data_IF_145185977653
#
_entry.id   IF_145185977653
#
_cell.length_a   1.000
_cell.length_b   1.000
_cell.length_c   1.000
_cell.angle_alpha   90.00
_cell.angle_beta   90.00
_cell.angle_gamma   90.00
#
_symmetry.space_group_name_H-M   'P 1'
#
loop_
_entity.id
_entity.type
_entity.pdbx_description
1 polymer ?
#
# COMPACT_ATOMS: atom_id res chain seq x y z
N UNK A 1 26.85 0.06 -66.00
CA UNK A 1 25.60 0.24 -66.21
C UNK A 1 25.13 -0.96 -66.16
N UNK A 2 24.00 -1.00 -65.05
CA UNK A 2 23.28 -1.62 -64.17
C UNK A 2 23.68 -2.24 -62.80
N UNK A 3 22.82 -2.35 -61.51
CA UNK A 3 21.42 -2.04 -61.25
C UNK A 3 21.53 -2.18 -59.60
N UNK A 4 20.79 -1.18 -59.39
CA UNK A 4 20.46 -1.00 -58.07
C UNK A 4 19.33 -1.77 -57.91
N UNK A 5 19.12 -2.63 -56.76
CA UNK A 5 17.92 -3.42 -56.02
C UNK A 5 17.78 -3.22 -54.78
N UNK A 6 17.34 -2.33 -53.88
CA UNK A 6 17.05 -2.37 -52.39
C UNK A 6 15.41 -2.84 -52.35
N UNK A 7 15.74 -4.16 -51.68
CA UNK A 7 14.62 -4.55 -51.29
C UNK A 7 14.35 -4.05 -49.76
N UNK A 8 13.33 -3.36 -49.80
CA UNK A 8 12.64 -3.22 -48.40
C UNK A 8 11.63 -3.85 -47.74
N UNK A 9 12.11 -4.77 -46.78
CA UNK A 9 11.46 -5.11 -45.77
C UNK A 9 10.39 -4.37 -44.61
N UNK A 10 9.46 -4.16 -45.16
CA UNK A 10 8.37 -3.67 -44.06
C UNK A 10 7.81 -4.54 -43.02
N UNK A 11 8.09 -4.83 -41.92
CA UNK A 11 7.59 -6.11 -40.93
C UNK A 11 6.72 -5.19 -40.14
N UNK A 12 5.76 -5.30 -40.49
CA UNK A 12 4.12 -4.71 -39.50
C UNK A 12 4.24 -5.79 -38.82
N UNK A 13 4.54 -5.22 -37.48
CA UNK A 13 4.25 -6.60 -36.28
C UNK A 13 2.60 -5.75 -35.97
N UNK A 14 2.11 -6.71 -35.94
CA UNK A 14 1.11 -7.08 -35.09
C UNK A 14 0.91 -7.11 -33.76
N UNK A 15 1.05 -6.18 -32.62
CA UNK A 15 1.15 -5.65 -31.77
C UNK A 15 -0.51 -6.70 -31.11
N UNK A 16 -0.62 -7.85 -31.01
CA UNK A 16 -1.39 -8.95 -30.10
C UNK A 16 -1.32 -8.65 -28.57
N UNK A 17 -2.24 -7.25 -28.20
CA UNK A 17 -2.53 -6.99 -26.86
C UNK A 17 -3.60 -7.70 -26.34
N UNK A 18 -2.93 -9.35 -25.58
CA UNK A 18 -4.05 -10.22 -25.44
C UNK A 18 -4.89 -9.47 -24.22
N UNK A 19 -6.07 -9.78 -24.02
CA UNK A 19 -6.98 -9.34 -22.93
C UNK A 19 -6.96 -9.62 -21.66
N UNK A 20 -6.02 -8.71 -20.68
CA UNK A 20 -5.78 -9.31 -19.55
C UNK A 20 -7.15 -10.00 -18.30
N UNK A 21 -6.72 -11.22 -18.82
CA UNK A 21 -7.80 -12.76 -17.84
C UNK A 21 -7.88 -11.63 -16.59
N UNK A 22 -9.42 -11.27 -16.67
CA UNK A 22 -10.25 -11.30 -15.09
C UNK A 22 -9.62 -12.27 -14.53
N UNK A 23 -8.61 -12.28 -13.33
CA UNK A 23 -8.04 -12.86 -12.46
C UNK A 23 -8.79 -13.26 -11.17
N UNK A 24 -8.74 -14.55 -11.58
CA UNK A 24 -10.54 -15.18 -10.88
C UNK A 24 -9.85 -15.81 -9.29
N UNK A 25 -8.19 -16.11 -8.81
CA UNK A 25 -8.13 -16.34 -8.01
C UNK A 25 -7.90 -14.86 -6.98
N UNK A 26 -7.96 -13.97 -7.23
CA UNK A 26 -8.44 -12.71 -6.29
C UNK A 26 -10.35 -12.62 -5.32
N UNK A 27 -10.40 -12.87 -4.24
CA UNK A 27 -11.29 -12.77 -3.54
C UNK A 27 -11.72 -11.23 -4.24
N UNK A 28 -12.89 -11.43 -5.09
CA UNK A 28 -13.84 -10.20 -5.74
C UNK A 28 -14.09 -8.84 -4.49
N UNK A 29 -14.59 -8.05 -4.64
CA UNK A 29 -14.77 -6.79 -3.94
C UNK A 29 -13.85 -6.78 -2.62
N UNK A 30 -12.61 -6.81 -2.68
CA UNK A 30 -11.91 -7.04 -1.18
C UNK A 30 -10.51 -6.07 -1.33
N UNK A 31 -10.06 -5.82 -0.10
CA UNK A 31 -8.92 -4.78 -0.32
C UNK A 31 -7.53 -5.68 -1.45
N UNK A 32 -7.90 -6.85 -1.03
CA UNK A 32 -6.60 -7.74 -2.19
C UNK A 32 -6.56 -7.31 -3.30
N UNK A 33 -7.81 -6.84 -4.26
CA UNK A 33 -7.26 -6.78 -5.53
C UNK A 33 -6.69 -4.96 -5.85
N UNK A 34 -6.66 -4.09 -4.79
CA UNK A 34 -6.36 -2.92 -5.19
C UNK A 34 -4.60 -3.16 -5.84
N UNK A 35 -4.29 -1.88 -6.01
CA UNK A 35 -3.05 -1.73 -6.58
C UNK A 35 -2.77 -0.31 -5.85
N UNK A 36 -0.96 -0.90 -5.50
CA UNK A 36 -0.18 0.14 -5.78
C UNK A 36 0.05 1.10 -6.96
N UNK A 37 0.78 2.83 -6.45
CA UNK A 37 1.16 3.49 -7.63
C UNK A 37 1.81 2.73 -8.43
N UNK A 38 2.66 1.83 -8.70
CA UNK A 38 3.27 1.00 -9.28
C UNK A 38 2.88 0.05 -10.04
N UNK A 39 1.30 -0.20 -9.82
CA UNK A 39 0.65 -1.42 -10.61
C UNK A 39 0.37 -2.76 -9.83
N UNK A 40 1.53 -3.11 -9.01
CA UNK A 40 1.57 -4.17 -7.61
C UNK A 40 0.24 -4.05 -7.58
N UNK A 41 -0.35 -5.49 -7.40
CA UNK A 41 -1.28 -6.16 -6.67
C UNK A 41 -1.35 -6.83 -5.32
N UNK A 42 -2.13 -6.07 -4.16
CA UNK A 42 -2.01 -6.06 -2.77
C UNK A 42 -1.90 -8.00 -2.51
N UNK A 43 -3.12 -8.68 -3.31
CA UNK A 43 -3.04 -10.28 -2.83
C UNK A 43 -1.53 -11.15 -3.30
N UNK A 44 -0.75 -10.35 -4.70
CA UNK A 44 0.33 -10.66 -4.87
C UNK A 44 1.76 -10.95 -4.22
N UNK A 45 1.89 -9.30 -3.32
CA UNK A 45 2.60 -8.83 -2.49
C UNK A 45 2.31 -9.69 -1.53
N UNK A 46 1.09 -9.78 -0.73
CA UNK A 46 0.68 -11.19 0.31
C UNK A 46 0.98 -12.18 0.10
N UNK A 47 1.63 -12.90 -1.42
CA UNK A 47 1.80 -14.13 -1.42
C UNK A 47 0.28 -15.07 -1.45
N UNK A 48 -0.33 -14.54 -2.17
CA UNK A 48 -1.98 -15.22 -2.24
C UNK A 48 -2.57 -15.56 -1.47
N UNK A 49 -2.73 -16.97 -2.29
CA UNK A 49 -3.82 -18.00 -0.91
C UNK A 49 -2.96 -17.88 -0.29
N UNK A 50 -1.56 -18.53 0.24
CA UNK A 50 -0.81 -18.63 0.87
C UNK A 50 -0.38 -16.95 2.05
N UNK A 51 -1.36 -16.64 1.81
CA UNK A 51 -1.42 -15.15 2.35
C UNK A 51 0.00 -15.07 3.76
N UNK A 52 1.20 -13.98 3.41
CA UNK A 52 2.32 -13.98 4.74
C UNK A 52 1.80 -12.42 5.54
N UNK A 53 0.82 -12.12 5.13
CA UNK A 53 0.41 -10.53 5.25
C UNK A 53 -0.41 -10.34 6.48
N UNK A 54 -0.55 -9.78 7.72
CA UNK A 54 -1.74 -9.85 8.40
C UNK A 54 -2.27 -8.20 8.71
N UNK A 55 -3.50 -8.47 8.64
CA UNK A 55 -3.98 -6.99 9.62
C UNK A 55 -3.60 -6.28 10.75
N UNK A 56 -2.51 -5.43 11.27
CA UNK A 56 -2.27 -5.17 12.05
C UNK A 56 -3.84 -3.50 12.77
N UNK A 57 -4.00 -3.38 11.96
CA UNK A 57 -5.24 -2.47 12.13
C UNK A 57 -6.05 -2.31 11.39
N UNK A 58 -7.51 -2.48 11.39
CA UNK A 58 -8.21 -1.87 11.11
C UNK A 58 -9.55 -1.13 10.62
N UNK A 59 -9.63 -0.61 10.14
CA UNK A 59 -10.40 1.39 10.24
C UNK A 59 -11.44 1.26 9.38
N UNK A 60 -12.32 2.14 9.06
CA UNK A 60 -13.40 1.94 8.12
C UNK A 60 -12.82 2.54 7.20
N UNK A 61 -12.31 3.41 6.59
CA UNK A 61 -11.88 3.86 5.53
C UNK A 61 -9.96 3.18 4.94
N UNK A 62 -9.57 2.79 6.58
CA UNK A 62 -8.14 2.51 6.08
C UNK A 62 -7.53 0.91 7.14
N UNK A 63 -6.89 0.69 6.00
CA UNK A 63 -6.17 -1.03 6.39
C UNK A 63 -4.72 -0.58 6.40
N UNK A 64 -4.45 -0.80 7.90
CA UNK A 64 -2.98 -1.21 8.02
C UNK A 64 -2.52 -2.62 8.50
N UNK A 65 -1.58 -3.22 7.37
CA UNK A 65 -1.13 -4.42 7.12
C UNK A 65 0.32 -4.61 7.15
N UNK A 66 0.66 -5.66 7.76
CA UNK A 66 2.41 -6.11 7.80
C UNK A 66 2.50 -7.29 6.81
N UNK A 67 3.22 -7.62 5.84
CA UNK A 67 3.94 -8.60 5.21
C UNK A 67 5.18 -9.73 6.05
N UNK A 68 4.80 -10.48 6.79
CA UNK A 68 6.00 -10.80 7.61
C UNK A 68 7.03 -11.30 6.57
N UNK A 69 6.62 -12.06 5.59
CA UNK A 69 7.63 -12.31 4.26
C UNK A 69 8.00 -11.22 3.39
N UNK A 70 8.38 -10.25 4.28
CA UNK A 70 9.80 -8.85 3.53
C UNK A 70 9.92 -9.25 2.14
N UNK A 71 9.86 -8.27 1.26
CA UNK A 71 10.55 -8.57 0.14
C UNK A 71 11.37 -8.10 0.29
N UNK A 72 12.58 -7.22 1.15
CA UNK A 72 13.42 -6.76 1.23
C UNK A 72 14.55 -7.45 2.21
N UNK A 73 13.89 -8.21 2.86
CA UNK A 73 14.53 -9.22 3.50
C UNK A 73 14.49 -8.82 5.15
N UNK A 74 13.25 -7.71 5.39
CA UNK A 74 13.53 -6.99 6.70
C UNK A 74 12.94 -7.95 7.69
N UNK A 75 13.15 -7.77 9.20
CA UNK A 75 12.62 -8.48 10.03
C UNK A 75 11.53 -8.10 10.93
N UNK A 76 11.28 -7.42 11.08
CA UNK A 76 10.14 -6.49 11.26
C UNK A 76 8.55 -6.77 9.89
N UNK A 77 8.84 -7.15 8.80
CA UNK A 77 8.29 -7.28 7.82
C UNK A 77 8.00 -6.21 7.11
N UNK A 78 7.30 -5.71 5.75
CA UNK A 78 6.95 -4.68 5.15
C UNK A 78 5.80 -4.32 5.81
N UNK A 79 5.65 -2.82 5.87
CA UNK A 79 4.09 -2.23 6.45
C UNK A 79 3.29 -1.55 5.11
N UNK A 80 1.95 -1.52 5.02
CA UNK A 80 1.33 -1.23 4.18
C UNK A 80 0.25 -0.46 4.86
N UNK A 81 -0.55 0.14 3.93
CA UNK A 81 -1.69 1.28 4.62
C UNK A 81 -2.38 1.50 3.16
N UNK A 82 -3.57 0.67 3.61
CA UNK A 82 -4.58 0.56 2.14
C UNK A 82 -5.89 1.09 2.49
N UNK A 83 -6.05 2.30 1.70
CA UNK A 83 -6.90 3.37 1.86
C UNK A 83 -8.30 2.65 0.80
N UNK A 84 -9.30 2.59 1.37
CA UNK A 84 -10.17 1.61 0.56
C UNK A 84 -11.45 2.43 0.08
N UNK A 85 -11.64 3.76 0.01
CA UNK A 85 -11.79 5.16 -0.78
C UNK A 85 -11.72 5.50 -2.12
N UNK A 86 -9.84 5.39 -2.28
CA UNK A 86 -8.83 5.22 -2.96
C UNK A 86 -9.04 3.70 -4.06
N UNK A 87 -9.46 2.84 -3.44
CA UNK A 87 -9.24 1.43 -4.01
C UNK A 87 -7.18 1.10 -4.35
N UNK A 88 -6.22 1.72 -3.40
CA UNK A 88 -5.18 1.71 -3.63
C UNK A 88 -4.25 1.31 -2.28
N UNK A 89 -3.20 1.24 -1.96
CA UNK A 89 -1.98 0.85 -0.85
C UNK A 89 -0.86 1.36 -1.12
N UNK A 90 0.10 1.78 -0.14
CA UNK A 90 1.14 2.02 0.11
C UNK A 90 1.84 1.48 0.85
N UNK A 91 3.16 1.41 0.45
CA UNK A 91 4.18 0.81 1.41
C UNK A 91 5.51 1.97 2.19
N UNK A 92 5.02 1.76 3.47
CA UNK A 92 5.74 2.70 4.24
C UNK A 92 6.95 2.12 4.61
N UNK A 93 8.25 2.79 5.15
CA UNK A 93 9.07 2.58 6.09
C UNK A 93 8.54 2.69 7.20
N UNK A 94 8.88 2.01 8.21
CA UNK A 94 9.01 1.58 9.64
C UNK A 94 9.63 1.98 10.48
N UNK A 95 10.90 2.61 9.81
CA UNK A 95 12.25 3.19 10.53
C UNK A 95 13.09 2.67 10.87
N UNK A 96 12.81 1.08 11.56
CA UNK A 96 13.91 0.07 11.97
C UNK A 96 13.10 -1.68 11.38
N UNK A 97 14.25 -2.17 11.42
CA UNK A 97 14.50 -3.72 10.57
C UNK A 97 14.91 -4.55 11.57
N UNK A 98 15.02 -4.30 12.85
CA UNK A 98 14.94 -5.30 13.94
C UNK A 98 14.15 -6.23 14.40
N UNK A 99 14.39 -7.01 14.45
CA UNK A 99 13.49 -8.30 14.73
C UNK A 99 12.91 -8.43 16.62
N UNK A 100 13.07 -7.14 17.03
CA UNK A 100 12.81 -7.14 17.84
C UNK A 100 11.80 -6.19 18.14
N UNK A 101 11.47 -5.16 17.58
CA UNK A 101 10.69 -4.50 17.02
C UNK A 101 9.19 -4.78 16.71
N UNK A 102 8.22 -4.34 17.14
CA UNK A 102 6.95 -4.69 16.78
C UNK A 102 5.83 -3.52 16.44
N UNK A 103 4.72 -4.11 16.27
CA UNK A 103 3.69 -3.09 15.44
C UNK A 103 2.75 -2.97 17.06
N UNK A 104 2.15 -1.54 17.63
CA UNK A 104 1.28 -1.56 18.52
C UNK A 104 0.14 -0.49 18.04
N UNK A 105 -1.14 -0.86 18.78
CA UNK A 105 -1.91 0.31 18.31
C UNK A 105 -2.13 1.15 19.43
N UNK A 106 -2.53 2.66 18.84
CA UNK A 106 -2.12 3.81 19.57
C UNK A 106 -3.00 4.86 19.21
N UNK A 107 -2.94 5.92 19.72
CA UNK A 107 -3.90 7.08 19.43
C UNK A 107 -3.08 8.18 19.34
N UNK A 108 -2.96 9.58 19.27
CA UNK A 108 -2.63 10.70 18.87
C UNK A 108 -3.64 11.84 18.74
N UNK A 109 -3.16 13.08 18.73
CA UNK A 109 -3.67 14.41 19.23
C UNK A 109 -5.35 14.02 19.97
N UNK A 110 -4.93 14.07 21.10
CA UNK A 110 -5.98 13.65 21.87
C UNK A 110 -7.12 12.81 21.55
N UNK A 111 -6.78 11.76 21.22
CA UNK A 111 -7.10 10.33 20.73
C UNK A 111 -7.46 10.78 19.27
N UNK A 112 -7.43 11.95 18.49
CA UNK A 112 -8.10 12.02 17.33
C UNK A 112 -8.16 11.07 15.99
N UNK A 113 -6.43 10.68 16.41
CA UNK A 113 -6.26 9.58 14.85
C UNK A 113 -5.93 8.37 15.65
N UNK A 114 -6.32 6.99 14.77
CA UNK A 114 -5.81 5.76 15.27
C UNK A 114 -4.80 6.02 14.64
N UNK A 115 -3.43 5.21 15.58
CA UNK A 115 -2.24 4.95 14.81
C UNK A 115 -1.82 3.64 15.18
N UNK A 116 -1.05 3.19 14.07
CA UNK A 116 0.14 2.19 14.44
C UNK A 116 1.26 2.80 14.40
N UNK A 117 2.22 2.02 15.92
CA UNK A 117 3.31 2.37 16.18
C UNK A 117 4.15 1.87 15.92
N UNK A 118 5.39 1.67 15.47
CA UNK A 118 6.18 0.68 15.58
C UNK A 118 7.29 1.31 16.64
N UNK A 119 6.93 -0.05 17.41
CA UNK A 119 8.28 0.29 18.81
C UNK A 119 9.28 -0.58 18.70
N UNK A 120 10.38 -0.36 19.54
CA UNK A 120 11.82 -1.56 19.73
C UNK A 120 12.05 -1.01 21.09
N UNK A 121 12.36 -2.05 21.72
CA UNK A 121 12.64 -1.99 23.36
C UNK A 121 11.47 -1.08 24.48
N UNK A 122 10.21 -0.94 23.70
CA UNK A 122 9.18 0.25 24.86
C UNK A 122 9.33 1.49 24.25
N UNK A 123 10.19 1.57 23.44
CA UNK A 123 10.53 3.08 23.30
C UNK A 123 9.82 2.91 21.58
N UNK A 124 9.36 4.49 21.28
CA UNK A 124 8.28 4.99 19.64
C UNK A 124 9.17 5.27 19.00
N UNK A 125 9.75 4.28 17.81
CA UNK A 125 10.61 4.40 16.36
C UNK A 125 9.55 5.16 15.90
N UNK A 126 8.72 5.12 15.21
CA UNK A 126 7.86 5.54 14.27
C UNK A 126 5.97 5.46 14.58
N UNK A 127 5.15 7.10 13.95
CA UNK A 127 3.54 6.83 14.33
C UNK A 127 3.41 7.19 13.24
N UNK A 128 2.00 5.68 12.81
CA UNK A 128 1.72 5.93 11.18
C UNK A 128 0.00 6.55 11.78
N UNK A 129 -0.40 7.34 11.64
CA UNK A 129 -1.87 8.08 11.59
C UNK A 129 -2.45 6.88 10.71
N UNK A 130 -3.34 6.44 11.26
CA UNK A 130 -4.04 5.75 9.57
C UNK A 130 -5.55 5.94 9.38
N UNK A 131 -6.04 6.72 10.69
CA UNK A 131 -7.17 6.67 10.36
C UNK A 131 -7.56 8.14 11.81
N UNK A 132 -8.16 9.00 11.46
CA UNK A 132 -9.15 10.32 12.35
C UNK A 132 -10.70 9.32 12.73
N UNK A 133 -10.63 8.94 13.89
CA UNK A 133 -11.92 8.60 14.26
C UNK A 133 -12.64 9.23 14.78
N UNK A 134 -12.62 11.13 14.84
CA UNK A 134 -13.58 11.85 14.87
C UNK A 134 -14.91 11.86 14.27
N UNK A 135 -14.51 10.80 12.88
CA UNK A 135 -15.97 10.66 11.95
C UNK A 135 -17.17 9.67 12.87
N UNK A 136 -16.69 9.51 13.98
CA UNK A 136 -18.24 9.36 14.41
C UNK A 136 -18.58 10.46 14.83
N UNK A 137 -18.38 11.35 15.11
CA UNK A 137 -19.23 12.74 14.51
C UNK A 137 -18.41 13.25 12.91
N UNK A 138 -19.75 12.81 12.18
CA UNK A 138 -20.10 13.47 11.20
C UNK A 138 -19.28 14.89 10.83
N UNK A 139 -18.01 15.20 10.25
CA UNK A 139 -17.95 16.54 9.29
C UNK A 139 -19.47 17.24 9.12
N UNK A 140 -19.82 17.64 9.95
CA UNK A 140 -20.82 18.71 9.76
C UNK A 140 -19.94 19.78 9.75
N UNK A 141 -20.15 20.40 8.31
CA UNK A 141 -19.46 22.04 7.91
C UNK A 141 -18.09 22.32 8.03
N UNK A 142 -17.88 22.08 7.21
CA UNK A 142 -16.29 23.30 7.09
C UNK A 142 -15.07 22.75 7.46
N UNK A 143 -14.83 22.10 8.39
CA UNK A 143 -13.49 21.97 9.75
C UNK A 143 -12.96 20.83 9.30
N UNK A 144 -12.54 20.03 8.23
CA UNK A 144 -11.58 18.86 7.54
C UNK A 144 -10.29 19.78 7.85
N UNK A 145 -9.76 19.08 9.06
CA UNK A 145 -8.11 19.71 9.08
C UNK A 145 -7.57 19.30 7.43
N UNK A 146 -6.97 20.57 6.94
CA UNK A 146 -6.30 20.59 6.14
C UNK A 146 -4.42 19.89 6.74
N UNK A 147 -4.01 18.88 6.04
CA UNK A 147 -2.65 18.44 6.31
C UNK A 147 -1.75 20.26 6.16
N UNK A 148 -1.28 20.51 6.60
CA UNK A 148 0.02 21.39 6.67
C UNK A 148 1.10 20.11 5.55
N UNK A 149 1.24 20.62 4.16
CA UNK A 149 2.32 19.89 3.61
C UNK A 149 4.07 20.80 4.34
N UNK A 150 4.54 19.74 4.80
CA UNK A 150 6.32 20.44 5.29
C UNK A 150 6.69 21.61 4.23
N UNK A 151 6.73 22.64 5.07
CA UNK A 151 7.57 23.95 4.52
C UNK A 151 8.99 23.42 4.48
N UNK A 152 9.35 22.76 3.10
CA UNK A 152 10.32 22.87 2.85
C UNK A 152 11.15 24.10 2.56
N UNK A 153 12.04 24.47 3.73
CA UNK A 153 13.27 25.75 3.51
C UNK A 153 13.02 25.86 5.35
#
# INVERSE_FOLDING_TARGET
MKKMIAVLALSSGLGFSLPSLARSDIPPDTIWSFKDPKGRVLWDVCGGKNSTCSIVLAATNRVAIVNRKSTNGCALGDFYVVAKPEKGWNQYDTGTCSSNAYFSKGTMNNGQYRTIDVRLNGELVKRFPIEYWSLSKSFSNGNRPKWTKDKTN
#
